data_IF_425101026694
#
_entry.id   IF_425101026694
#
_cell.length_a   1.000
_cell.length_b   1.000
_cell.length_c   1.000
_cell.angle_alpha   90.00
_cell.angle_beta   90.00
_cell.angle_gamma   90.00
#
_symmetry.space_group_name_H-M   'P 1'
#
loop_
_entity.id
_entity.type
_entity.pdbx_description
1 polymer ?
#
# COMPACT_ATOMS: atom_id res chain seq x y z
N UNK A 1 -8.27 -3.48 -15.26
CA UNK A 1 -7.34 -2.86 -15.35
C UNK A 1 -6.16 -1.95 -13.93
N UNK A 2 -5.11 -1.85 -14.62
CA UNK A 2 -4.00 -1.25 -13.26
C UNK A 2 -4.31 0.00 -13.00
N UNK A 3 -4.24 0.33 -11.59
CA UNK A 3 -4.33 1.69 -11.46
C UNK A 3 -2.82 2.62 -11.15
N UNK A 4 -3.10 3.63 -11.62
CA UNK A 4 -1.58 4.67 -10.90
C UNK A 4 -1.58 4.93 -9.38
N UNK A 5 -0.94 5.52 -8.90
CA UNK A 5 -0.80 5.98 -7.47
C UNK A 5 -1.77 7.46 -7.64
N UNK A 6 -1.58 8.08 -8.92
CA UNK A 6 -2.48 9.46 -8.35
C UNK A 6 -3.89 8.89 -8.43
N UNK A 7 -4.63 8.02 -9.25
CA UNK A 7 -5.69 8.09 -9.04
C UNK A 7 -5.99 7.27 -7.37
N UNK A 8 -5.51 6.83 -6.92
CA UNK A 8 -5.84 5.98 -5.49
C UNK A 8 -5.69 7.46 -4.71
N UNK A 9 -4.36 8.50 -4.97
CA UNK A 9 -4.38 9.14 -3.58
C UNK A 9 -5.86 10.20 -3.99
N UNK A 10 -6.06 10.57 -5.63
CA UNK A 10 -7.08 11.15 -5.40
C UNK A 10 -8.52 10.87 -5.18
N UNK A 11 -9.08 9.67 -5.17
CA UNK A 11 -9.72 8.71 -4.87
C UNK A 11 -9.76 9.39 -3.05
N UNK A 12 -9.14 8.93 -2.75
CA UNK A 12 -8.62 8.78 -1.08
C UNK A 12 -9.16 10.15 -0.24
N UNK A 13 -8.00 10.82 -1.05
CA UNK A 13 -7.98 12.57 -0.19
C UNK A 13 -9.02 13.69 -0.73
N UNK A 14 -10.18 14.18 -0.19
CA UNK A 14 -11.35 14.43 -0.30
C UNK A 14 -11.38 15.78 -0.80
N UNK A 15 -10.22 16.10 -0.19
CA UNK A 15 -9.72 17.76 -1.15
C UNK A 15 -8.97 18.24 -1.99
N UNK A 16 -8.64 16.74 -2.73
CA UNK A 16 -7.79 16.71 -4.01
C UNK A 16 -8.73 17.23 -5.27
N UNK A 17 -8.10 18.06 -6.24
CA UNK A 17 -8.99 18.60 -7.24
C UNK A 17 -9.89 17.83 -8.21
N UNK A 18 -9.36 16.27 -8.18
CA UNK A 18 -9.56 15.28 -9.29
C UNK A 18 -10.48 14.33 -7.78
N UNK A 19 -10.88 14.48 -6.90
CA UNK A 19 -11.68 13.58 -5.54
C UNK A 19 -12.98 12.76 -6.16
N UNK A 20 -13.60 13.68 -6.74
CA UNK A 20 -15.00 13.51 -7.43
C UNK A 20 -14.60 12.14 -8.21
N UNK A 21 -14.22 12.96 -9.12
CA UNK A 21 -13.93 11.92 -10.59
C UNK A 21 -13.24 10.65 -10.16
N UNK A 22 -12.34 10.67 -9.36
CA UNK A 22 -11.62 9.60 -9.41
C UNK A 22 -12.30 8.56 -8.15
N UNK A 23 -12.99 9.23 -7.62
CA UNK A 23 -13.61 8.49 -6.23
C UNK A 23 -15.15 7.50 -7.05
N UNK A 24 -15.95 8.56 -8.07
CA UNK A 24 -16.68 7.95 -8.73
C UNK A 24 -16.23 6.95 -9.66
N UNK A 25 -15.35 6.70 -10.56
CA UNK A 25 -14.61 6.19 -11.45
C UNK A 25 -14.48 4.59 -11.09
N UNK A 26 -13.85 5.00 -9.59
CA UNK A 26 -13.39 3.57 -9.03
C UNK A 26 -14.86 2.60 -8.11
N UNK A 27 -15.86 3.81 -7.49
CA UNK A 27 -17.10 3.11 -7.38
C UNK A 27 -17.86 2.76 -8.30
N UNK A 28 -18.18 3.07 -9.44
CA UNK A 28 -18.72 2.24 -10.74
C UNK A 28 -18.08 0.58 -11.49
N UNK A 29 -16.81 0.92 -10.76
CA UNK A 29 -15.90 -0.36 -11.36
C UNK A 29 -15.84 -1.58 -9.78
N UNK A 30 -15.98 -1.31 -8.68
CA UNK A 30 -16.12 -2.34 -7.67
C UNK A 30 -18.00 -2.90 -8.23
N UNK A 31 -17.64 -4.07 -7.73
CA UNK A 31 -18.67 -5.01 -7.91
C UNK A 31 -20.07 -4.99 -6.81
N UNK A 32 -20.49 -4.21 -7.13
CA UNK A 32 -22.29 -4.14 -6.45
C UNK A 32 -22.70 -4.87 -6.60
N UNK A 33 -22.13 -6.51 -6.43
CA UNK A 33 -22.45 -7.82 -6.77
C UNK A 33 -23.38 -8.07 -7.94
N UNK A 34 -23.64 -7.48 -8.84
CA UNK A 34 -24.19 -7.91 -10.13
C UNK A 34 -23.70 -7.53 -11.45
N UNK A 35 -22.33 -6.77 -11.82
CA UNK A 35 -22.10 -6.48 -13.12
C UNK A 35 -20.63 -7.08 -13.37
N UNK A 36 -20.48 -8.20 -13.79
CA UNK A 36 -19.53 -9.12 -14.49
C UNK A 36 -18.99 -8.42 -15.75
N UNK A 37 -19.70 -7.56 -16.58
CA UNK A 37 -18.82 -6.67 -17.59
C UNK A 37 -18.27 -6.15 -17.65
N UNK A 38 -17.64 -5.80 -16.20
CA UNK A 38 -16.99 -4.64 -15.87
C UNK A 38 -15.32 -4.83 -15.70
N UNK A 39 -14.21 -4.69 -16.34
CA UNK A 39 -13.10 -5.24 -16.29
C UNK A 39 -12.36 -4.63 -14.41
N UNK A 40 -11.94 -5.83 -13.90
CA UNK A 40 -11.47 -5.84 -12.21
C UNK A 40 -10.00 -4.46 -12.52
N UNK A 41 -10.58 -3.88 -11.51
CA UNK A 41 -9.67 -3.29 -11.01
C UNK A 41 -8.01 -3.83 -10.40
N UNK A 42 -7.23 -3.36 -10.67
CA UNK A 42 -5.79 -3.96 -10.56
C UNK A 42 -5.17 -3.19 -9.66
N UNK A 43 -4.66 -3.40 -8.56
CA UNK A 43 -3.19 -3.31 -7.75
C UNK A 43 -2.08 -3.75 -7.71
N UNK A 44 -1.03 -2.89 -7.79
CA UNK A 44 0.57 -3.65 -7.78
C UNK A 44 0.78 -3.26 -6.38
N UNK A 45 1.74 -3.35 -5.96
CA UNK A 45 2.27 -3.52 -4.55
C UNK A 45 3.20 -2.27 -4.44
N UNK A 46 4.00 -1.81 -6.33
CA UNK A 46 4.52 -0.52 -5.76
C UNK A 46 3.74 0.42 -5.63
N UNK A 47 2.67 0.62 -6.61
CA UNK A 47 1.26 1.46 -6.38
C UNK A 47 0.66 1.76 -4.96
N UNK A 48 0.80 0.42 -3.88
CA UNK A 48 0.26 0.41 -2.89
C UNK A 48 1.29 1.35 -2.07
N UNK A 49 2.54 0.80 -2.16
CA UNK A 49 3.25 1.53 -1.45
C UNK A 49 3.93 3.00 -1.65
N UNK A 50 3.47 3.23 -2.78
CA UNK A 50 3.69 4.91 -3.64
C UNK A 50 2.94 5.60 -2.86
N UNK A 51 1.20 5.03 -2.82
CA UNK A 51 -0.05 5.49 -2.48
C UNK A 51 0.50 5.61 -1.11
N UNK A 52 0.43 4.70 0.30
CA UNK A 52 0.59 4.84 1.53
C UNK A 52 1.88 6.24 1.70
N UNK A 53 2.64 6.27 1.33
CA UNK A 53 4.28 7.27 1.39
C UNK A 53 3.22 8.41 0.78
N UNK A 54 2.43 8.61 0.08
CA UNK A 54 2.27 10.06 -0.42
C UNK A 54 1.31 10.90 0.82
N UNK A 55 0.13 9.96 1.04
CA UNK A 55 -1.01 10.26 2.02
C UNK A 55 -0.43 9.96 3.17
N UNK A 56 0.19 9.86 3.53
CA UNK A 56 0.85 9.90 5.15
C UNK A 56 2.31 10.90 5.24
N UNK A 57 2.41 11.68 3.92
CA UNK A 57 3.49 12.56 4.31
C UNK A 57 3.19 13.99 4.65
N UNK A 58 3.20 14.22 5.67
CA UNK A 58 2.79 15.94 6.12
C UNK A 58 3.80 16.68 5.59
N UNK A 59 4.50 16.81 4.39
CA UNK A 59 5.03 17.53 3.53
C UNK A 59 4.41 17.51 2.09
N UNK A 60 3.60 16.97 1.89
CA UNK A 60 2.22 16.72 0.91
C UNK A 60 1.98 17.32 0.92
N UNK A 61 0.78 17.20 1.84
CA UNK A 61 -0.62 17.48 2.65
C UNK A 61 -0.68 17.92 3.95
N UNK A 62 -1.31 19.05 4.21
CA UNK A 62 -1.30 19.79 4.89
C UNK A 62 -2.00 18.69 6.16
N UNK A 63 -3.11 18.26 6.10
CA UNK A 63 -3.72 16.99 6.61
C UNK A 63 -3.43 15.86 6.53
N UNK A 64 -2.39 15.19 6.49
CA UNK A 64 -2.09 14.21 6.32
C UNK A 64 -2.79 12.96 7.00
N UNK A 65 -3.23 11.60 5.81
CA UNK A 65 -3.74 10.09 6.41
C UNK A 65 -3.04 10.04 7.68
N UNK A 66 -3.73 9.16 8.80
CA UNK A 66 -3.06 8.16 9.33
C UNK A 66 -2.99 7.27 8.69
N UNK A 67 -1.54 6.09 8.94
CA UNK A 67 -1.23 5.23 8.45
C UNK A 67 -1.99 3.99 8.70
N UNK A 68 -3.33 3.55 9.30
CA UNK A 68 -4.49 3.39 9.37
C UNK A 68 -5.60 3.73 8.42
N UNK A 69 -5.76 4.95 8.59
CA UNK A 69 -6.65 5.19 7.74
C UNK A 69 -6.30 5.03 6.17
N UNK A 70 -4.72 5.06 6.15
CA UNK A 70 -4.83 4.52 4.02
C UNK A 70 -4.26 3.68 4.50
N UNK A 71 -4.15 2.41 4.99
CA UNK A 71 -3.92 0.87 4.72
C UNK A 71 -5.56 0.15 4.82
N UNK A 72 -6.77 1.12 5.70
CA UNK A 72 -7.73 0.40 5.32
C UNK A 72 -8.70 1.17 4.44
N UNK A 73 -8.73 1.98 3.39
CA UNK A 73 -8.98 2.23 2.41
C UNK A 73 -8.09 1.13 1.17
N UNK A 74 -6.70 0.93 1.29
CA UNK A 74 -6.45 -0.26 0.28
C UNK A 74 -7.18 -1.54 0.70
N UNK A 75 -7.16 -2.00 1.81
CA UNK A 75 -7.86 -3.38 2.42
C UNK A 75 -9.64 -2.97 1.71
N UNK A 76 -10.25 -2.32 1.85
CA UNK A 76 -11.61 -2.25 1.46
C UNK A 76 -11.63 -1.98 -0.34
N UNK A 77 -10.91 -1.39 -1.04
CA UNK A 77 -10.48 -1.78 -2.15
C UNK A 77 -10.08 -3.74 -2.39
N UNK A 78 -9.32 -4.25 -2.05
CA UNK A 78 -9.33 -5.68 -2.04
C UNK A 78 -10.26 -6.07 -1.31
N UNK A 79 -11.21 -6.55 -0.11
CA UNK A 79 -12.31 -6.68 -0.17
C UNK A 79 -13.50 -7.16 -1.47
N UNK A 80 -13.13 -5.83 -2.01
CA UNK A 80 -14.04 -6.05 -3.42
C UNK A 80 -14.12 -6.90 -4.26
N UNK A 81 -14.90 -7.77 -4.53
CA UNK A 81 -14.10 -9.25 -5.75
C UNK A 81 -14.62 -8.96 -7.31
N UNK A 82 -14.07 -7.51 -7.81
CA UNK A 82 -13.96 -7.27 -8.80
C UNK A 82 -12.42 -6.18 -8.49
N UNK A 83 -12.20 -6.52 -7.48
CA UNK A 83 -9.78 -5.67 -7.01
C UNK A 83 -9.64 -7.05 -7.07
N UNK A 84 -7.97 -7.05 -7.80
CA UNK A 84 -7.08 -8.12 -7.50
C UNK A 84 -6.05 -7.57 -7.40
N UNK A 85 -4.91 -8.19 -6.61
CA UNK A 85 -3.56 -8.12 -6.26
C UNK A 85 -3.12 -8.57 -6.96
N UNK A 86 -1.96 -7.73 -7.66
CA UNK A 86 -0.68 -8.32 -8.40
C UNK A 86 0.33 -8.31 -7.46
N UNK A 87 0.88 -9.50 -7.30
CA UNK A 87 1.92 -10.28 -5.88
C UNK A 87 1.56 -10.69 -5.64
N UNK A 88 2.62 -11.73 -4.36
CA UNK A 88 2.03 -12.77 -3.25
C UNK A 88 1.05 -12.04 -2.06
N UNK A 89 0.05 -12.59 -1.95
CA UNK A 89 -0.99 -12.11 -0.79
C UNK A 89 -0.23 -11.81 0.51
N UNK A 90 0.70 -13.03 0.29
CA UNK A 90 1.75 -13.10 2.13
C UNK A 90 2.55 -11.68 1.98
N UNK A 91 2.87 -11.28 0.97
CA UNK A 91 3.54 -9.67 0.95
C UNK A 91 3.03 -9.18 1.53
N UNK A 92 1.27 -8.72 1.14
CA UNK A 92 1.15 -7.42 1.36
C UNK A 92 0.34 -7.64 3.05
N UNK A 93 -0.13 -8.47 3.43
CA UNK A 93 -0.12 -8.92 4.90
C UNK A 93 1.13 -8.82 5.93
N UNK A 94 2.44 -9.15 5.74
CA UNK A 94 3.01 -9.00 6.16
C UNK A 94 3.91 -7.25 6.07
N UNK A 95 3.44 -6.58 4.71
CA UNK A 95 3.52 -5.39 4.65
C UNK A 95 2.45 -4.22 5.69
N UNK A 96 1.11 -4.80 5.51
CA UNK A 96 0.27 -3.86 6.43
C UNK A 96 0.51 -4.49 8.22
N UNK A 97 1.29 -5.62 8.30
CA UNK A 97 1.66 -5.82 9.57
C UNK A 97 2.22 -4.95 10.16
N UNK A 98 3.65 -4.77 9.65
CA UNK A 98 4.74 -3.34 10.09
C UNK A 98 4.33 -2.46 9.63
N UNK A 99 3.62 -1.79 8.97
CA UNK A 99 2.95 -0.43 8.87
C UNK A 99 2.00 0.13 10.29
N UNK A 100 1.21 -1.06 10.23
CA UNK A 100 0.23 -1.26 11.29
C UNK A 100 0.88 -0.84 12.97
N UNK A 101 1.74 -2.35 12.73
CA UNK A 101 2.43 -2.37 14.51
C UNK A 101 3.40 -1.41 14.81
N UNK A 102 4.37 -0.53 13.70
CA UNK A 102 5.29 0.42 14.15
C UNK A 102 4.65 1.89 13.79
N UNK A 103 3.40 1.88 13.66
CA UNK A 103 3.17 3.25 12.68
C UNK A 103 3.95 4.03 11.73
N UNK A 104 4.17 2.90 10.86
CA UNK A 104 5.00 3.50 9.89
C UNK A 104 4.66 4.70 8.76
N UNK A 105 5.06 5.56 8.52
CA UNK A 105 4.68 6.41 7.33
C UNK A 105 5.82 7.12 6.47
N UNK A 106 5.25 7.69 5.66
CA UNK A 106 6.33 8.86 4.77
C UNK A 106 6.95 7.52 4.23
N UNK A 107 8.41 7.93 4.36
CA UNK A 107 9.52 7.73 4.03
C UNK A 107 10.10 6.39 4.53
N UNK A 108 9.37 5.72 5.68
CA UNK A 108 9.71 4.31 6.26
C UNK A 108 8.87 3.05 5.56
N UNK A 109 7.77 3.96 3.96
CA UNK A 109 6.94 3.11 3.86
C UNK A 109 8.03 1.78 2.63
N UNK A 110 8.61 2.55 1.75
CA UNK A 110 9.67 2.02 0.70
C UNK A 110 10.26 0.80 2.03
N UNK A 111 10.92 0.76 2.64
CA UNK A 111 11.61 -0.09 3.32
C UNK A 111 10.92 -0.57 4.24
N UNK A 112 9.74 -0.81 4.67
CA UNK A 112 8.34 -1.71 4.82
C UNK A 112 8.20 -2.47 3.88
N UNK A 113 8.25 -2.26 2.91
CA UNK A 113 7.73 -2.76 1.25
C UNK A 113 8.65 -3.99 1.14
N UNK A 114 9.89 -3.21 1.54
CA UNK A 114 11.22 -4.39 0.94
C UNK A 114 11.31 -5.37 2.22
N UNK A 115 11.31 -4.76 3.62
CA UNK A 115 11.17 -5.60 4.63
C UNK A 115 10.06 -7.02 4.32
N UNK A 116 8.62 -6.76 3.59
CA UNK A 116 8.05 -7.60 3.35
C UNK A 116 8.59 -8.85 2.22
N UNK A 117 9.17 -8.21 1.58
CA UNK A 117 9.34 -9.00 0.36
C UNK A 117 10.45 -9.85 1.31
N UNK A 118 11.29 -9.58 2.16
CA UNK A 118 11.78 -10.56 2.32
C UNK A 118 11.33 -11.63 3.63
N UNK A 119 10.63 -11.13 4.45
CA UNK A 119 9.41 -11.85 5.26
C UNK A 119 8.39 -13.04 4.25
N UNK A 120 7.91 -12.14 3.33
CA UNK A 120 7.11 -13.45 2.32
C UNK A 120 7.91 -14.43 1.74
N UNK A 121 8.96 -14.16 1.18
CA UNK A 121 9.88 -15.11 0.23
C UNK A 121 10.92 -16.31 1.64
N UNK A 122 10.84 -15.48 2.85
CA UNK A 122 11.60 -16.08 3.74
C UNK A 122 13.23 -16.17 3.37
N UNK A 123 13.72 -14.87 2.59
CA UNK A 123 14.77 -14.74 2.35
C UNK A 123 15.79 -13.66 3.22
N UNK A 124 17.14 -14.14 3.21
CA UNK A 124 18.16 -12.83 3.76
C UNK A 124 18.04 -11.62 3.18
N UNK A 125 17.88 -10.72 3.66
CA UNK A 125 17.99 -8.90 3.39
C UNK A 125 19.19 -8.93 3.39
N UNK A 126 19.81 -8.30 2.69
CA UNK A 126 21.29 -7.35 2.64
C UNK A 126 21.15 -6.30 2.66
N UNK A 127 21.78 -5.44 3.63
CA UNK A 127 22.02 -3.81 3.67
C UNK A 127 22.88 -3.60 4.46
N UNK A 128 23.35 -2.13 4.13
CA UNK A 128 24.29 -1.29 5.32
C UNK A 128 23.33 -0.68 6.04
N UNK A 129 21.75 -0.42 5.77
CA UNK A 129 20.88 0.47 6.60
C UNK A 129 20.83 -0.16 8.13
N UNK A 130 21.09 0.11 9.40
CA UNK A 130 20.76 -0.26 10.21
C UNK A 130 19.11 -0.01 10.90
N UNK A 131 18.43 0.46 10.19
CA UNK A 131 16.72 0.39 10.42
C UNK A 131 16.16 -0.92 10.25
N UNK A 132 16.72 -1.49 9.36
CA UNK A 132 16.04 -2.82 8.82
C UNK A 132 16.03 -3.82 10.11
N UNK A 133 16.83 -3.32 11.23
CA UNK A 133 16.88 -4.30 12.28
C UNK A 133 15.43 -4.25 13.51
N UNK A 134 14.87 -2.89 13.06
CA UNK A 134 13.64 -2.90 13.48
C UNK A 134 12.37 -3.79 12.28
N UNK A 135 12.76 -3.85 11.51
CA UNK A 135 11.82 -4.39 10.38
C UNK A 135 11.71 -5.47 10.47
N UNK A 136 12.91 -6.45 10.45
CA UNK A 136 13.35 -7.93 9.95
C UNK A 136 13.98 -8.33 11.37
N UNK A 137 13.76 -9.56 11.29
CA UNK A 137 14.31 -10.54 12.42
C UNK A 137 15.98 -10.79 11.97
N UNK A 138 16.69 -11.00 12.54
CA UNK A 138 18.06 -11.02 13.14
C UNK A 138 18.00 -12.11 11.68
N UNK A 139 17.33 -13.23 11.54
CA UNK A 139 17.24 -14.48 10.66
C UNK A 139 17.32 -13.96 9.54
N UNK A 140 16.90 -13.05 8.91
CA UNK A 140 16.30 -12.46 8.19
C UNK A 140 17.11 -11.22 7.27
N UNK A 141 18.08 -10.86 8.52
CA UNK A 141 19.07 -9.89 8.02
C UNK A 141 20.29 -10.14 8.31
N UNK A 142 21.06 -9.37 6.94
CA UNK A 142 22.58 -9.82 6.86
C UNK A 142 22.78 -8.23 6.62
N UNK A 143 23.29 -6.95 7.95
CA UNK A 143 24.06 -5.79 7.98
C UNK A 143 25.61 -6.38 7.62
N UNK A 144 26.32 -5.53 6.22
CA UNK A 144 27.10 -5.15 6.20
C UNK A 144 27.58 -4.02 6.73
N UNK A 145 29.15 -4.05 7.23
CA UNK A 145 29.91 -3.42 7.86
C UNK A 145 30.31 -2.52 6.65
#
# INVERSE_FOLDING_TARGET
MILDVNVLVAAHHPTHQHHATAAQWILQRLSNGQNTAVAPLTLAMPVISGFLRLVTHSKIFADPSSSAQAVYFIDWLLEDSNTRLIGQTTEWQHFRTLILSQKLHSNDIPDAWLASLALSLGEPFVTFDKGFRQLLPKSLLVLLK
#
